data_IF_919578369448
#
_entry.id   IF_919578369448
#
_cell.length_a   1.000
_cell.length_b   1.000
_cell.length_c   1.000
_cell.angle_alpha   90.00
_cell.angle_beta   90.00
_cell.angle_gamma   90.00
#
_symmetry.space_group_name_H-M   'P 1'
#
loop_
_entity.id
_entity.type
_entity.pdbx_description
1 polymer ?
#
# COMPACT_ATOMS: atom_id res chain seq x y z
N UNK A 1 -9.06 -2.04 12.59
CA UNK A 1 -9.54 -4.03 12.58
C UNK A 1 -8.76 -3.43 11.19
N UNK A 2 -8.42 -3.48 10.34
CA UNK A 2 -8.48 -3.51 8.98
C UNK A 2 -7.02 -3.42 8.18
N UNK A 3 -6.35 -3.16 8.96
CA UNK A 3 -4.62 -3.36 8.35
C UNK A 3 -3.74 -4.52 8.58
N UNK A 4 -4.40 -5.46 9.06
CA UNK A 4 -4.03 -6.99 9.56
C UNK A 4 -3.84 -7.14 7.83
N UNK A 5 -5.09 -7.56 7.28
CA UNK A 5 -5.48 -7.89 5.85
C UNK A 5 -4.31 -7.29 4.85
N UNK A 6 -4.02 -6.52 4.96
CA UNK A 6 -3.10 -5.72 3.77
C UNK A 6 -1.27 -6.25 3.97
N UNK A 7 -1.09 -6.68 5.13
CA UNK A 7 0.43 -7.16 5.26
C UNK A 7 -0.10 -8.91 5.01
N UNK A 8 -1.30 -9.52 5.58
CA UNK A 8 -1.18 -10.79 5.24
C UNK A 8 -1.16 -10.53 3.35
N UNK A 9 -1.86 -9.68 2.60
CA UNK A 9 -1.37 -9.38 1.29
C UNK A 9 -0.47 -9.48 0.52
N UNK A 10 0.59 -8.53 1.51
CA UNK A 10 1.76 -8.51 0.95
C UNK A 10 2.87 -9.78 1.46
N UNK A 11 2.34 -10.47 2.64
CA UNK A 11 3.36 -11.61 2.99
C UNK A 11 2.86 -12.77 1.85
N UNK A 12 1.56 -12.68 1.71
CA UNK A 12 0.99 -13.58 0.16
C UNK A 12 1.05 -13.16 -0.92
N UNK A 13 1.82 -11.88 -1.19
CA UNK A 13 2.60 -11.71 -2.11
C UNK A 13 3.82 -11.96 -2.49
N UNK A 14 4.47 -12.36 -1.36
CA UNK A 14 5.82 -12.57 -1.05
C UNK A 14 5.61 -14.13 -0.98
N UNK A 15 4.63 -14.83 -0.42
CA UNK A 15 4.12 -16.34 -0.56
C UNK A 15 3.51 -16.95 -1.72
N UNK A 16 3.87 -16.43 -3.09
CA UNK A 16 3.35 -16.04 -4.19
C UNK A 16 2.62 -17.38 -4.70
N UNK A 17 1.28 -17.17 -5.18
CA UNK A 17 0.19 -18.28 -5.93
C UNK A 17 1.31 -18.96 -6.84
N UNK A 18 0.52 -20.80 -6.51
CA UNK A 18 1.33 -21.08 -7.07
C UNK A 18 2.01 -22.03 -8.15
N UNK A 19 2.75 -21.28 -8.71
CA UNK A 19 3.45 -21.37 -10.07
C UNK A 19 4.89 -21.71 -9.88
N UNK A 20 5.20 -22.93 -9.78
CA UNK A 20 6.62 -23.25 -10.03
C UNK A 20 7.87 -22.89 -9.43
N UNK A 21 7.93 -22.95 -7.76
CA UNK A 21 8.84 -22.69 -7.18
C UNK A 21 10.21 -23.67 -8.00
N UNK A 22 11.42 -23.85 -7.53
CA UNK A 22 12.06 -24.76 -7.48
C UNK A 22 12.17 -26.05 -6.42
N UNK A 23 12.45 -27.53 -6.72
CA UNK A 23 12.05 -28.03 -5.83
C UNK A 23 12.41 -28.05 -4.19
N UNK A 24 12.36 -27.36 -3.29
CA UNK A 24 12.40 -28.21 -2.17
C UNK A 24 11.64 -29.57 -2.34
N UNK A 25 11.93 -30.14 -1.81
CA UNK A 25 11.18 -31.82 -1.49
C UNK A 25 9.90 -31.52 -1.01
N UNK A 26 9.20 -31.53 -2.10
CA UNK A 26 7.77 -31.48 -2.02
C UNK A 26 7.01 -32.22 -1.03
N UNK A 27 7.30 -31.81 0.41
CA UNK A 27 6.00 -32.82 1.64
C UNK A 27 4.98 -32.92 0.46
N UNK A 28 4.11 -33.76 0.68
CA UNK A 28 2.90 -34.11 -0.16
C UNK A 28 2.11 -33.31 0.97
N UNK A 29 1.26 -32.47 0.04
CA UNK A 29 0.15 -31.82 0.89
C UNK A 29 -0.62 -33.10 1.67
N UNK A 30 -1.13 -32.03 2.66
CA UNK A 30 -1.91 -33.19 4.04
C UNK A 30 -2.81 -33.89 3.53
N UNK A 31 -3.40 -33.24 2.32
CA UNK A 31 -4.48 -33.67 1.28
C UNK A 31 -4.02 -35.15 0.63
N UNK A 32 -3.30 -35.43 0.30
CA UNK A 32 -2.27 -36.33 0.34
C UNK A 32 -1.55 -37.52 1.03
N UNK A 33 -1.81 -37.08 2.13
CA UNK A 33 -1.48 -38.13 3.26
C UNK A 33 -2.85 -38.75 3.74
N UNK A 34 -3.43 -37.63 3.21
CA UNK A 34 -5.13 -38.86 3.71
C UNK A 34 -5.48 -40.09 2.60
N UNK A 35 -5.21 -39.60 1.32
CA UNK A 35 -5.42 -40.80 0.55
C UNK A 35 -4.23 -42.24 0.68
N UNK A 36 -3.69 -42.20 1.72
CA UNK A 36 -2.74 -43.06 2.42
C UNK A 36 -3.81 -44.61 3.56
N UNK A 37 -3.19 -45.35 3.91
CA UNK A 37 -3.66 -46.14 4.65
C UNK A 37 -2.74 -46.56 5.83
N UNK A 38 -3.28 -46.31 7.03
CA UNK A 38 -2.89 -46.82 8.77
C UNK A 38 -1.27 -46.11 8.70
N UNK A 39 -0.67 -47.16 9.02
CA UNK A 39 0.98 -46.80 9.14
C UNK A 39 1.38 -45.36 8.22
N UNK A 40 1.40 -45.66 7.06
CA UNK A 40 1.46 -44.90 6.08
C UNK A 40 1.35 -43.12 6.33
N UNK A 41 0.26 -43.18 6.21
CA UNK A 41 -0.58 -42.03 6.71
C UNK A 41 -0.17 -41.45 7.70
N UNK A 42 -0.08 -42.11 8.73
CA UNK A 42 0.74 -41.36 10.43
C UNK A 42 1.56 -40.72 9.69
N UNK A 43 2.56 -41.68 9.28
CA UNK A 43 4.38 -41.38 9.39
C UNK A 43 3.74 -40.38 7.76
N UNK A 44 3.10 -39.98 7.21
CA UNK A 44 3.20 -38.53 6.25
C UNK A 44 2.63 -37.70 6.86
N UNK A 45 1.67 -37.48 8.03
CA UNK A 45 0.98 -36.31 8.56
C UNK A 45 1.95 -35.98 9.61
N UNK A 46 3.32 -36.50 10.11
CA UNK A 46 3.88 -36.32 11.17
C UNK A 46 5.19 -35.98 10.51
N UNK A 47 5.61 -35.81 9.70
CA UNK A 47 6.74 -35.62 8.79
C UNK A 47 6.20 -33.93 8.05
N UNK A 48 4.97 -33.89 7.91
CA UNK A 48 4.12 -32.87 7.04
C UNK A 48 4.00 -31.86 8.43
N UNK A 49 3.76 -31.85 9.51
CA UNK A 49 3.83 -31.54 10.39
C UNK A 49 4.54 -30.88 11.06
N UNK A 50 5.72 -31.54 10.95
CA UNK A 50 7.47 -31.42 11.59
C UNK A 50 7.95 -30.74 10.59
N UNK A 51 7.48 -30.51 9.00
CA UNK A 51 8.20 -29.48 8.11
C UNK A 51 7.54 -28.13 8.46
N UNK A 52 6.02 -28.34 8.39
CA UNK A 52 4.98 -26.84 8.79
C UNK A 52 5.89 -26.09 10.15
N UNK A 53 6.14 -26.81 11.47
CA UNK A 53 6.68 -26.29 12.65
C UNK A 53 7.94 -25.81 12.05
N UNK A 54 8.63 -26.34 11.66
CA UNK A 54 10.03 -26.04 10.94
C UNK A 54 10.36 -24.88 9.83
N UNK A 55 9.17 -24.73 9.62
CA UNK A 55 9.05 -23.25 8.21
C UNK A 55 8.18 -22.49 9.55
N UNK A 56 7.44 -22.34 10.20
CA UNK A 56 7.22 -21.69 11.19
C UNK A 56 8.31 -21.29 12.07
N UNK A 57 8.86 -21.92 12.67
CA UNK A 57 10.41 -21.53 13.38
C UNK A 57 11.05 -20.73 12.63
N UNK A 58 11.38 -21.25 11.23
CA UNK A 58 12.23 -20.49 10.37
C UNK A 58 11.63 -18.83 10.05
N UNK A 59 10.49 -18.92 9.46
CA UNK A 59 9.98 -17.76 9.62
C UNK A 59 9.60 -16.63 10.34
N UNK A 60 9.80 -17.17 11.95
CA UNK A 60 10.04 -16.30 13.33
C UNK A 60 11.39 -16.27 13.60
N UNK A 61 12.06 -16.51 13.07
CA UNK A 61 13.58 -16.46 13.42
C UNK A 61 13.90 -15.45 12.17
N UNK A 62 13.41 -15.17 10.61
CA UNK A 62 13.42 -14.26 9.98
C UNK A 62 12.64 -13.01 10.12
N UNK A 63 11.36 -13.29 11.05
CA UNK A 63 10.63 -11.81 11.31
C UNK A 63 11.47 -11.53 12.50
N UNK A 64 11.67 -12.08 13.29
CA UNK A 64 12.60 -11.43 14.53
C UNK A 64 13.75 -10.52 14.12
N UNK A 65 14.57 -10.84 12.99
CA UNK A 65 16.02 -10.42 12.72
C UNK A 65 15.56 -9.49 11.64
N UNK A 66 14.18 -9.39 10.82
CA UNK A 66 13.83 -8.26 10.64
C UNK A 66 13.44 -6.99 11.31
N UNK A 67 12.62 -7.18 12.52
CA UNK A 67 12.20 -6.39 13.46
C UNK A 67 13.43 -5.64 14.35
N UNK A 68 14.71 -6.49 14.66
CA UNK A 68 16.09 -6.01 14.91
C UNK A 68 16.48 -5.15 13.55
N UNK A 69 16.87 -5.54 12.23
CA UNK A 69 16.71 -4.90 11.47
C UNK A 69 15.96 -3.19 11.09
N UNK A 70 14.79 -3.46 11.23
CA UNK A 70 14.09 -2.38 11.29
C UNK A 70 14.38 -1.26 12.57
N UNK A 71 14.67 -1.73 13.77
CA UNK A 71 14.87 -0.63 14.73
C UNK A 71 16.32 -0.17 14.88
N UNK A 72 17.45 -1.16 14.22
CA UNK A 72 18.58 -0.39 13.51
C UNK A 72 18.44 0.96 12.91
N UNK A 73 17.27 0.72 11.62
CA UNK A 73 17.35 1.53 10.88
C UNK A 73 16.46 2.53 11.56
N UNK A 74 15.24 2.68 12.17
CA UNK A 74 15.03 3.59 13.05
C UNK A 74 16.03 4.22 13.48
N UNK A 75 16.92 3.88 14.45
CA UNK A 75 17.64 4.64 15.19
C UNK A 75 18.84 5.38 13.85
N UNK A 76 19.06 4.79 13.00
CA UNK A 76 20.27 5.65 12.45
C UNK A 76 19.45 6.72 11.78
N UNK A 77 18.14 6.78 10.83
CA UNK A 77 17.14 7.41 10.36
C UNK A 77 16.97 8.29 11.03
N UNK A 78 17.05 8.12 12.31
CA UNK A 78 16.79 9.51 13.73
C UNK A 78 17.74 10.52 13.96
N UNK A 79 19.11 9.94 13.93
CA UNK A 79 20.31 10.41 14.18
C UNK A 79 21.08 11.19 13.03
N UNK A 80 20.30 11.02 11.42
CA UNK A 80 20.80 11.82 10.45
C UNK A 80 20.13 13.55 10.68
N UNK A 81 18.50 13.96 11.58
CA UNK A 81 18.15 14.76 11.92
C UNK A 81 17.92 15.38 10.46
N UNK A 82 17.81 14.79 9.67
CA UNK A 82 16.75 15.48 8.62
C UNK A 82 15.34 14.84 8.48
N UNK A 83 14.30 15.95 8.38
CA UNK A 83 12.77 16.00 8.42
C UNK A 83 12.73 14.85 7.73
N UNK A 84 12.33 14.57 6.84
CA UNK A 84 11.90 13.39 6.09
C UNK A 84 12.42 11.81 6.92
N UNK A 85 13.52 11.56 7.08
CA UNK A 85 14.30 10.38 8.13
C UNK A 85 13.66 9.99 9.36
N UNK A 86 13.32 11.47 9.81
CA UNK A 86 12.87 11.24 11.03
C UNK A 86 11.22 10.96 11.01
N UNK A 87 10.35 11.43 10.48
CA UNK A 87 9.05 10.86 10.08
C UNK A 87 9.04 9.52 9.84
N UNK A 88 10.09 8.73 9.20
CA UNK A 88 10.11 7.89 8.60
C UNK A 88 10.70 7.11 10.06
N UNK A 89 11.11 7.54 10.77
CA UNK A 89 11.76 6.67 12.26
C UNK A 89 10.74 6.51 12.78
N UNK A 90 10.06 7.37 13.22
CA UNK A 90 8.65 7.46 13.92
C UNK A 90 7.63 6.74 13.40
N UNK A 91 7.36 6.29 12.34
CA UNK A 91 7.07 5.78 11.74
C UNK A 91 7.16 4.10 11.46
N UNK A 92 8.32 3.81 11.37
CA UNK A 92 8.88 2.36 11.71
C UNK A 92 9.34 1.81 12.80
N UNK A 93 9.40 2.52 13.88
CA UNK A 93 8.72 2.73 15.45
C UNK A 93 7.45 2.33 16.01
N UNK A 94 6.61 2.51 14.96
CA UNK A 94 5.24 2.59 15.07
C UNK A 94 4.84 1.16 14.32
N UNK A 95 5.16 0.84 13.56
CA UNK A 95 5.02 -0.54 12.79
C UNK A 95 5.84 -1.72 13.50
N UNK A 96 7.23 -1.47 14.48
CA UNK A 96 7.70 -2.28 15.38
C UNK A 96 6.16 -2.92 15.99
N UNK A 97 5.62 -1.55 17.05
CA UNK A 97 4.98 -1.67 18.13
C UNK A 97 3.81 -2.33 17.58
N UNK A 98 3.19 -2.72 16.42
CA UNK A 98 1.97 -2.82 16.01
C UNK A 98 2.08 -4.22 15.63
N UNK A 99 3.00 -4.31 15.41
CA UNK A 99 3.22 -6.03 15.06
C UNK A 99 3.75 -6.71 16.31
N UNK A 100 4.61 -6.01 17.27
CA UNK A 100 4.57 -6.48 18.88
C UNK A 100 3.33 -6.75 19.27
N UNK A 101 1.94 -5.92 19.37
CA UNK A 101 1.00 -6.52 19.92
C UNK A 101 0.08 -7.46 19.20
N UNK A 102 0.09 -7.48 17.87
CA UNK A 102 -0.32 -8.03 17.24
C UNK A 102 0.09 -9.79 17.38
N UNK A 103 1.37 -10.10 17.66
CA UNK A 103 1.72 -10.99 18.03
C UNK A 103 1.55 -11.77 19.94
N UNK A 104 1.09 -10.68 20.43
CA UNK A 104 0.80 -10.71 22.08
C UNK A 104 -0.52 -11.77 22.31
N UNK A 105 -0.07 -12.87 22.35
CA UNK A 105 -0.95 -13.56 23.66
C UNK A 105 0.53 -13.78 24.19
N UNK A 106 0.18 -12.25 25.40
CA UNK A 106 1.28 -12.78 26.30
C UNK A 106 2.71 -13.02 26.42
N UNK A 107 3.71 -11.88 26.41
CA UNK A 107 5.29 -11.85 26.47
C UNK A 107 5.45 -11.02 24.95
N UNK A 108 5.98 -10.94 23.76
CA UNK A 108 6.12 -10.54 23.11
C UNK A 108 7.92 -10.22 22.59
N UNK A 109 8.74 -10.64 22.50
CA UNK A 109 9.84 -10.59 22.76
C UNK A 109 10.18 -9.34 21.58
N UNK A 110 9.47 -8.74 21.37
CA UNK A 110 9.40 -7.18 20.37
C UNK A 110 9.02 -6.14 21.53
N UNK A 111 9.08 -6.36 22.33
CA UNK A 111 8.58 -5.56 23.59
C UNK A 111 9.96 -4.99 23.67
N UNK A 112 9.80 -3.74 23.71
CA UNK A 112 11.06 -2.67 23.86
C UNK A 112 11.96 -2.53 22.62
N UNK A 113 11.63 -3.30 21.43
CA UNK A 113 12.62 -2.96 20.44
C UNK A 113 12.10 -1.92 19.79
N UNK A 114 11.09 -1.02 19.44
CA UNK A 114 10.94 0.43 19.45
C UNK A 114 11.08 1.23 20.16
N UNK A 115 12.10 2.48 19.72
CA UNK A 115 12.67 3.58 20.21
C UNK A 115 11.63 4.66 21.28
N UNK A 116 10.75 4.49 20.53
CA UNK A 116 9.89 5.60 21.06
C UNK A 116 8.60 4.79 22.10
N UNK A 117 8.71 5.54 22.99
CA UNK A 117 7.61 5.85 24.20
C UNK A 117 6.10 6.33 22.76
N UNK A 118 4.74 6.05 22.99
CA UNK A 118 3.88 6.69 22.28
C UNK A 118 3.91 8.42 22.41
N UNK A 119 4.05 8.74 23.67
CA UNK A 119 4.57 9.93 23.93
C UNK A 119 5.88 11.13 23.29
N UNK A 120 7.04 10.20 23.19
CA UNK A 120 8.11 10.71 22.88
C UNK A 120 7.96 10.63 21.20
N UNK A 121 7.15 9.67 20.52
CA UNK A 121 6.38 9.47 19.36
C UNK A 121 5.87 11.30 18.69
N UNK A 122 4.73 11.39 20.00
CA UNK A 122 4.22 12.50 19.53
C UNK A 122 4.92 13.81 19.53
N UNK A 123 6.20 14.10 20.43
CA UNK A 123 6.76 15.48 20.29
C UNK A 123 7.74 15.57 19.30
N UNK A 124 8.03 14.38 18.56
CA UNK A 124 8.89 13.86 17.27
C UNK A 124 8.08 14.55 16.40
N UNK A 125 6.85 14.17 16.15
CA UNK A 125 6.14 14.19 15.15
C UNK A 125 6.00 15.34 14.79
N UNK A 126 5.38 16.29 16.30
CA UNK A 126 5.10 17.51 16.32
C UNK A 126 6.57 18.55 15.58
N UNK A 127 7.50 18.13 16.21
CA UNK A 127 9.15 18.71 15.88
C UNK A 127 9.29 18.79 14.15
N UNK A 128 8.68 17.16 13.38
CA UNK A 128 9.03 17.28 12.03
C UNK A 128 8.07 18.18 11.22
N UNK A 129 6.39 17.94 11.94
CA UNK A 129 5.35 19.59 11.28
C UNK A 129 6.55 20.52 11.46
N UNK A 130 6.92 21.45 12.46
CA UNK A 130 6.80 22.40 12.42
C UNK A 130 8.59 23.20 11.55
N UNK A 131 9.11 22.10 11.37
CA UNK A 131 10.60 21.84 10.22
C UNK A 131 10.30 21.22 9.04
N UNK A 132 9.90 20.62 8.98
CA UNK A 132 8.57 19.90 7.39
C UNK A 132 7.93 20.92 7.30
N UNK A 133 7.27 21.93 7.93
CA UNK A 133 6.12 22.82 6.68
C UNK A 133 5.95 23.49 6.22
N UNK A 134 7.08 23.38 5.18
CA UNK A 134 7.73 23.99 3.28
C UNK A 134 7.73 22.76 2.54
N UNK A 135 7.69 21.62 2.71
CA UNK A 135 7.86 20.22 2.06
C UNK A 135 6.47 19.44 2.24
N UNK A 136 6.40 19.94 1.01
CA UNK A 136 5.00 19.22 0.78
C UNK A 136 4.73 17.57 1.29
N UNK A 137 5.95 17.12 0.65
CA UNK A 137 5.67 15.98 0.81
C UNK A 137 5.92 15.05 2.07
N UNK A 138 6.44 15.92 2.99
CA UNK A 138 6.45 15.80 4.77
C UNK A 138 5.11 15.93 5.02
N UNK A 139 4.53 16.80 4.80
CA UNK A 139 2.78 17.12 4.79
C UNK A 139 1.68 16.50 4.59
N UNK A 140 2.07 15.81 3.02
CA UNK A 140 1.40 14.65 2.84
C UNK A 140 1.82 13.24 3.42
N UNK A 141 2.94 12.52 3.95
CA UNK A 141 2.77 11.64 4.79
C UNK A 141 2.47 11.92 5.81
N UNK A 142 2.62 12.94 6.78
CA UNK A 142 1.80 13.58 7.91
C UNK A 142 0.52 13.30 7.94
N UNK A 143 0.05 13.66 7.05
CA UNK A 143 -2.07 13.69 6.78
C UNK A 143 -2.41 12.35 6.23
N UNK A 144 -1.54 11.25 5.67
CA UNK A 144 -2.17 10.13 5.52
C UNK A 144 -1.48 8.71 5.94
N UNK A 145 -0.49 8.79 7.01
CA UNK A 145 -0.07 8.43 7.70
C UNK A 145 -1.07 7.55 9.02
N UNK A 146 -1.31 5.92 8.49
CA UNK A 146 -1.91 5.55 9.89
C UNK A 146 -1.92 6.33 11.19
N UNK A 147 -0.45 6.32 11.45
CA UNK A 147 -0.10 6.77 13.36
C UNK A 147 -0.58 8.31 13.14
N UNK A 148 -0.85 8.79 12.60
CA UNK A 148 -1.51 10.53 12.51
C UNK A 148 -3.09 10.60 13.27
N UNK A 149 -3.86 8.93 12.63
CA UNK A 149 -5.14 9.01 13.05
C UNK A 149 -5.22 8.67 14.75
N UNK A 150 -3.71 8.73 15.09
CA UNK A 150 -3.93 9.06 16.66
C UNK A 150 -3.09 10.27 17.26
N UNK A 151 -3.32 11.13 16.16
CA UNK A 151 -2.84 12.50 16.61
C UNK A 151 -3.62 13.63 15.36
N UNK A 152 -5.27 14.10 15.82
CA UNK A 152 -6.01 14.13 15.18
C UNK A 152 -5.63 15.97 14.85
N UNK A 153 -4.99 16.64 15.68
CA UNK A 153 -4.48 17.93 15.68
C UNK A 153 -3.31 18.08 14.63
N UNK A 154 -2.39 17.41 14.91
CA UNK A 154 -0.91 17.05 13.64
C UNK A 154 -1.41 16.95 12.42
N UNK A 155 -2.62 15.71 12.70
CA UNK A 155 -3.55 15.38 11.00
C UNK A 155 -4.27 16.97 10.50
N UNK A 156 -4.92 17.43 11.18
CA UNK A 156 -5.13 18.75 10.96
C UNK A 156 -4.34 20.04 10.16
N UNK A 157 -2.78 20.09 11.19
CA UNK A 157 -2.36 21.05 11.15
C UNK A 157 -1.67 20.65 9.70
N UNK A 158 -0.90 19.46 9.54
CA UNK A 158 -0.60 18.96 7.89
C UNK A 158 -1.63 19.55 7.22
N UNK A 159 -2.74 18.93 7.04
CA UNK A 159 -4.15 18.97 6.21
C UNK A 159 -4.05 20.73 5.66
N UNK A 160 -3.95 21.60 6.75
CA UNK A 160 -4.38 22.90 6.01
C UNK A 160 -2.71 23.34 5.76
N UNK A 161 -1.52 22.83 5.84
CA UNK A 161 -0.22 23.49 5.39
C UNK A 161 -0.47 23.01 3.97
N UNK A 162 -1.14 21.69 3.75
CA UNK A 162 -0.85 20.86 2.07
C UNK A 162 -2.04 21.68 1.31
N UNK A 163 -3.14 22.69 1.79
CA UNK A 163 -3.99 23.36 1.23
C UNK A 163 -3.08 24.51 0.64
N UNK A 164 -2.32 25.30 1.27
CA UNK A 164 -1.18 26.45 1.11
C UNK A 164 -0.07 26.13 0.23
N UNK A 165 0.24 25.18 0.77
CA UNK A 165 1.40 24.44 -0.41
C UNK A 165 0.95 24.18 -1.90
N UNK A 166 -0.09 23.53 -2.15
CA UNK A 166 -0.34 22.59 -3.23
C UNK A 166 -2.16 23.26 -3.60
N UNK A 167 -2.41 24.72 -3.59
CA UNK A 167 -3.78 25.30 -3.56
C UNK A 167 -4.17 24.67 -5.28
N UNK A 168 -4.19 24.48 -5.90
CA UNK A 168 -4.25 23.68 -7.25
C UNK A 168 -4.03 22.46 -7.25
N UNK A 169 -3.58 21.64 -6.34
CA UNK A 169 -3.99 19.93 -6.24
C UNK A 169 -5.39 19.40 -5.58
N UNK A 170 -5.77 19.14 -6.79
CA UNK A 170 -7.41 18.08 -6.29
C UNK A 170 -6.99 17.21 -4.81
N UNK A 171 -6.00 16.56 -5.24
CA UNK A 171 -5.97 15.51 -4.13
C UNK A 171 -5.94 16.04 -2.93
N UNK A 172 -5.00 17.30 -2.15
CA UNK A 172 -4.99 17.79 -1.37
C UNK A 172 -6.04 18.51 -0.37
N UNK A 173 -7.15 19.19 -1.36
CA UNK A 173 -8.23 19.21 -1.39
C UNK A 173 -9.24 18.08 -0.72
N UNK A 174 -9.57 17.07 -1.59
CA UNK A 174 -10.18 15.95 -1.32
C UNK A 174 -9.78 15.36 0.57
N UNK A 175 -8.47 15.57 0.57
CA UNK A 175 -8.28 15.28 1.90
C UNK A 175 -8.89 15.58 3.16
N UNK A 176 -8.94 17.00 3.04
CA UNK A 176 -9.30 18.24 3.70
C UNK A 176 -11.45 17.66 3.93
N UNK A 177 -11.54 17.23 3.07
CA UNK A 177 -13.01 17.74 3.07
C UNK A 177 -13.72 17.25 4.85
N UNK A 178 -13.23 16.09 5.15
CA UNK A 178 -13.35 15.42 6.49
C UNK A 178 -12.74 16.22 7.52
N UNK A 179 -11.77 17.14 7.57
CA UNK A 179 -11.02 17.17 8.75
C UNK A 179 -10.94 18.78 9.12
N UNK A 180 -10.37 19.37 7.67
CA UNK A 180 -10.38 21.32 8.10
C UNK A 180 -12.15 21.51 7.21
N UNK A 181 -12.43 20.88 6.34
CA UNK A 181 -13.64 21.58 5.55
C UNK A 181 -14.62 20.77 5.54
N UNK A 182 -15.45 20.39 7.35
CA UNK A 182 -16.68 19.49 7.66
C UNK A 182 -17.43 20.49 7.29
N UNK A 183 -18.44 19.97 6.56
CA UNK A 183 -19.50 21.06 6.19
C UNK A 183 -19.43 22.62 5.37
N UNK A 184 -18.33 22.70 4.25
CA UNK A 184 -17.85 23.61 3.33
C UNK A 184 -18.34 22.61 2.06
N UNK A 185 -18.77 23.49 1.57
CA UNK A 185 -19.46 23.15 0.04
C UNK A 185 -17.77 22.69 -0.54
N UNK A 186 -18.42 21.59 -1.56
CA UNK A 186 -16.74 20.90 -2.16
C UNK A 186 -16.27 22.27 -3.33
N UNK A 187 -15.37 23.17 -2.85
CA UNK A 187 -14.87 24.14 -4.03
C UNK A 187 -13.95 23.53 -4.71
N UNK A 188 -13.61 22.58 -5.82
CA UNK A 188 -12.77 22.34 -6.57
C UNK A 188 -12.10 23.02 -7.63
N UNK A 189 -12.63 24.59 -7.93
CA UNK A 189 -12.39 25.23 -8.94
C UNK A 189 -11.16 25.97 -9.65
N UNK A 190 -10.37 25.87 -8.17
CA UNK A 190 -9.01 26.04 -8.38
C UNK A 190 -8.07 24.88 -8.77
N UNK A 191 -8.60 24.12 -8.67
CA UNK A 191 -7.91 22.36 -8.70
C UNK A 191 -7.42 22.15 -10.42
N UNK A 192 -6.15 22.34 -10.80
CA UNK A 192 -5.85 22.21 -11.86
C UNK A 192 -5.23 20.71 -11.98
N UNK A 193 -4.76 20.27 -11.01
CA UNK A 193 -3.92 19.05 -11.22
C UNK A 193 -4.36 17.81 -10.14
N UNK A 194 -4.15 16.57 -10.16
CA UNK A 194 -4.12 15.62 -9.15
C UNK A 194 -2.71 15.01 -8.87
N UNK A 195 -2.43 14.87 -7.57
CA UNK A 195 -1.40 13.90 -7.13
C UNK A 195 -1.52 14.28 -6.13
N UNK A 196 -1.55 12.45 -5.52
CA UNK A 196 -1.78 12.24 -3.80
C UNK A 196 -0.36 12.12 -3.43
N UNK A 197 1.28 12.27 -4.33
CA UNK A 197 2.03 12.14 -3.90
C UNK A 197 2.50 10.35 -3.49
N UNK A 198 1.86 9.42 -3.78
CA UNK A 198 1.85 8.02 -3.84
C UNK A 198 3.16 7.58 -3.98
N UNK A 199 3.15 7.33 -5.14
CA UNK A 199 4.79 6.77 -5.48
C UNK A 199 5.90 7.49 -4.96
N UNK A 200 5.60 9.06 -5.24
CA UNK A 200 6.84 9.90 -4.51
C UNK A 200 7.14 9.62 -3.08
N UNK A 201 5.99 9.18 -2.26
CA UNK A 201 6.49 8.79 -0.77
C UNK A 201 6.90 7.12 -0.69
N UNK A 202 6.51 6.23 -1.92
CA UNK A 202 7.17 5.14 -1.82
C UNK A 202 8.74 5.17 -1.92
N UNK A 203 8.82 6.67 -2.99
CA UNK A 203 10.65 6.43 -3.08
C UNK A 203 11.41 6.82 -1.82
N UNK A 204 10.80 7.80 -1.08
CA UNK A 204 11.44 7.80 0.36
C UNK A 204 11.54 6.64 1.14
N UNK A 205 10.70 5.98 1.03
CA UNK A 205 10.99 4.41 1.64
C UNK A 205 12.01 3.83 0.71
N UNK A 206 12.06 3.67 -0.33
CA UNK A 206 13.51 2.68 -1.58
C UNK A 206 14.52 3.47 -1.02
N UNK A 207 14.82 5.19 -0.93
CA UNK A 207 15.71 5.73 -0.32
C UNK A 207 16.43 5.43 0.29
N UNK A 208 15.92 5.66 1.66
CA UNK A 208 15.84 5.25 3.00
C UNK A 208 16.63 3.66 3.04
N UNK A 209 15.97 2.71 2.89
CA UNK A 209 16.65 1.42 2.66
C UNK A 209 17.66 1.27 1.75
N UNK A 210 17.80 1.85 0.72
CA UNK A 210 18.95 1.62 -0.36
C UNK A 210 20.22 2.24 0.38
N UNK A 211 20.18 3.55 1.34
CA UNK A 211 20.83 4.27 2.30
C UNK A 211 21.36 3.35 3.51
N UNK A 212 20.76 2.52 3.89
CA UNK A 212 20.92 1.58 4.94
C UNK A 212 20.14 0.11 4.58
N UNK A 213 20.99 -0.64 3.63
CA UNK A 213 20.84 -2.15 3.33
C UNK A 213 20.89 -2.94 4.60
N UNK A 214 19.76 -3.90 4.45
CA UNK A 214 19.97 -5.39 5.35
C UNK A 214 20.79 -5.93 5.25
N UNK A 215 21.80 -6.76 5.95
CA UNK A 215 23.03 -7.42 5.89
C UNK A 215 22.46 -8.86 4.98
N UNK A 216 23.67 -9.35 4.35
CA UNK A 216 23.53 -10.51 3.49
C UNK A 216 23.10 -11.35 4.71
N UNK A 217 23.63 -11.51 5.70
CA UNK A 217 23.13 -12.44 6.55
C UNK A 217 21.66 -13.13 6.46
N UNK A 218 21.21 -11.39 6.98
CA UNK A 218 19.32 -11.25 7.22
C UNK A 218 19.03 -11.92 5.30
N UNK A 219 19.39 -11.45 4.62
CA UNK A 219 18.62 -11.81 3.20
C UNK A 219 19.11 -13.07 2.85
N UNK A 220 20.18 -13.99 3.39
CA UNK A 220 19.95 -15.21 2.92
C UNK A 220 18.98 -15.71 3.92
N UNK A 221 18.44 -15.75 5.15
CA UNK A 221 17.17 -16.08 6.34
C UNK A 221 15.79 -15.73 5.38
N UNK A 222 15.96 -15.04 4.66
CA UNK A 222 14.56 -14.80 3.89
C UNK A 222 14.05 -16.39 3.81
N UNK A 223 12.43 -16.77 3.77
CA UNK A 223 11.96 -17.83 3.05
C UNK A 223 12.15 -18.10 1.70
N UNK A 224 12.56 -19.76 1.20
CA UNK A 224 12.48 -19.85 0.20
C UNK A 224 14.02 -19.77 -0.32
N UNK A 225 15.07 -20.15 0.86
CA UNK A 225 16.38 -20.11 0.50
C UNK A 225 17.20 -18.70 0.57
N UNK A 226 16.55 -17.83 0.55
CA UNK A 226 16.94 -16.34 0.81
C UNK A 226 16.64 -15.36 -0.56
N UNK A 227 17.39 -14.33 -0.59
CA UNK A 227 17.36 -13.26 -1.55
C UNK A 227 18.10 -12.16 -1.57
N UNK A 228 18.58 -11.38 -2.60
CA UNK A 228 19.53 -10.51 -2.89
C UNK A 228 19.32 -9.32 -1.81
N UNK A 229 20.29 -8.75 -1.30
CA UNK A 229 20.00 -7.69 -0.56
C UNK A 229 19.33 -6.58 -0.51
N UNK A 230 19.27 -5.92 -2.10
CA UNK A 230 18.56 -5.00 -2.79
C UNK A 230 17.16 -5.22 -2.91
N UNK A 231 16.83 -6.75 -3.38
CA UNK A 231 15.41 -7.38 -3.42
C UNK A 231 14.76 -7.17 -1.91
N UNK A 232 15.71 -7.85 -0.66
CA UNK A 232 15.10 -7.89 0.80
C UNK A 232 15.03 -5.99 0.97
N UNK A 233 15.59 -5.15 0.64
CA UNK A 233 15.64 -4.08 0.92
C UNK A 233 14.43 -3.08 0.24
N UNK A 234 13.83 -3.25 -1.12
CA UNK A 234 13.01 -2.76 -1.62
C UNK A 234 11.55 -3.46 -1.29
N UNK A 235 11.25 -4.97 -1.19
CA UNK A 235 10.39 -5.52 -0.15
C UNK A 235 9.98 -4.84 1.44
N UNK A 236 11.20 -4.90 2.04
CA UNK A 236 10.41 -4.28 3.58
C UNK A 236 10.01 -2.68 3.16
N UNK A 237 10.76 -2.00 2.43
CA UNK A 237 9.95 -0.34 1.62
C UNK A 237 8.48 -0.77 1.71
N UNK A 238 8.82 -1.11 0.85
CA UNK A 238 6.93 -1.36 0.16
C UNK A 238 6.24 -2.41 0.78
N UNK A 239 6.54 -2.76 1.84
CA UNK A 239 5.89 -3.69 2.88
C UNK A 239 5.66 -2.13 4.18
N UNK A 240 6.19 -1.54 4.47
CA UNK A 240 6.28 -0.39 5.42
C UNK A 240 5.13 1.12 4.46
N UNK A 241 5.30 1.24 2.98
CA UNK A 241 4.61 2.25 2.30
C UNK A 241 3.31 1.67 2.06
N UNK A 242 2.85 0.16 2.47
CA UNK A 242 1.74 -0.06 2.01
C UNK A 242 1.07 0.01 3.11
N UNK A 243 1.04 0.27 4.66
CA UNK A 243 0.65 1.04 5.51
C UNK A 243 0.39 2.59 5.70
N UNK A 244 0.87 3.28 4.39
CA UNK A 244 0.17 4.45 4.27
C UNK A 244 -0.90 4.08 3.77
N UNK A 245 -2.11 4.90 4.42
CA UNK A 245 -3.29 4.71 4.56
C UNK A 245 -3.50 5.58 3.26
N UNK A 246 -4.38 5.35 2.12
CA UNK A 246 -4.86 5.83 0.85
C UNK A 246 -5.74 7.09 1.41
N UNK A 247 -5.85 8.03 0.79
CA UNK A 247 -7.65 8.64 1.53
C UNK A 247 -8.41 8.19 1.52
N UNK A 248 -9.46 8.45 2.24
CA UNK A 248 -10.85 7.45 2.66
C UNK A 248 -11.52 8.57 1.90
N UNK A 249 -11.90 8.68 0.43
CA UNK A 249 -13.03 9.09 -0.44
C UNK A 249 -14.04 9.36 -0.12
N UNK A 250 -14.63 8.09 0.95
CA UNK A 250 -15.71 7.80 1.24
C UNK A 250 -16.36 9.04 1.77
N UNK A 251 -16.09 10.07 2.21
CA UNK A 251 -16.70 10.94 2.55
C UNK A 251 -17.51 12.28 1.35
N UNK A 252 -16.14 11.94 0.60
CA UNK A 252 -16.37 12.73 -1.09
C UNK A 252 -17.64 12.10 -1.79
N UNK A 253 -17.42 10.59 -1.77
CA UNK A 253 -18.39 9.80 -2.32
C UNK A 253 -19.94 10.04 -1.94
N UNK A 254 -19.57 10.73 -0.29
CA UNK A 254 -20.80 10.37 0.32
C UNK A 254 -21.42 12.29 0.11
N UNK A 255 -20.76 13.40 -0.36
CA UNK A 255 -21.30 14.13 0.01
C UNK A 255 -21.66 14.50 -1.67
N UNK A 256 -21.23 13.73 -3.01
CA UNK A 256 -21.69 13.52 -4.09
C UNK A 256 -22.63 12.40 -4.66
N UNK A 257 -23.48 12.09 -3.52
CA UNK A 257 -24.87 11.03 -3.60
C UNK A 257 -25.89 11.46 -4.14
N UNK A 258 -26.45 11.64 -4.98
CA UNK A 258 -27.22 12.39 -5.43
C UNK A 258 -28.84 12.62 -4.54
N UNK A 259 -28.81 11.50 -3.82
CA UNK A 259 -29.91 10.93 -2.64
C UNK A 259 -29.82 11.69 -1.39
N UNK A 260 -28.87 12.33 -1.25
CA UNK A 260 -28.23 13.08 -0.01
C UNK A 260 -28.51 14.79 -0.08
N UNK A 261 -29.49 14.74 -0.68
CA UNK A 261 -30.59 16.21 -1.08
C UNK A 261 -30.23 17.23 0.29
N UNK A 262 -29.96 17.14 1.46
CA UNK A 262 -29.84 17.70 2.15
C UNK A 262 -28.57 18.64 2.43
N UNK A 263 -28.88 20.11 3.20
CA UNK A 263 -27.96 21.01 3.35
C UNK A 263 -25.95 21.07 3.28
N UNK A 264 -26.01 19.98 3.11
CA UNK A 264 -24.58 20.07 3.20
C UNK A 264 -24.04 18.88 1.70
N UNK A 265 -24.89 18.53 0.96
CA UNK A 265 -24.64 18.46 -0.48
C UNK A 265 -23.60 18.92 -1.34
N UNK A 266 -22.51 18.75 -1.97
CA UNK A 266 -21.92 19.10 -3.33
C UNK A 266 -22.64 19.76 -4.15
N UNK A 267 -22.59 20.80 -4.88
CA UNK A 267 -23.66 21.12 -6.01
C UNK A 267 -22.76 20.33 -7.05
N UNK A 268 -23.69 19.60 -7.63
CA UNK A 268 -23.62 18.66 -9.08
C UNK A 268 -22.43 18.90 -9.95
N UNK A 269 -22.40 19.75 -10.18
CA UNK A 269 -21.27 20.24 -11.34
C UNK A 269 -20.06 20.32 -10.36
N UNK A 270 -19.61 20.41 -9.47
CA UNK A 270 -18.20 20.14 -8.67
C UNK A 270 -18.39 18.69 -8.40
N UNK A 271 -19.04 18.08 -8.58
CA UNK A 271 -19.21 16.55 -8.34
C UNK A 271 -19.18 15.58 -9.76
N UNK A 272 -19.06 16.77 -10.68
CA UNK A 272 -19.01 16.42 -12.02
C UNK A 272 -17.38 16.20 -11.99
N UNK A 273 -17.26 17.43 -12.05
CA UNK A 273 -15.84 17.98 -12.14
C UNK A 273 -14.76 17.10 -11.10
N UNK A 274 -15.31 16.88 -9.70
CA UNK A 274 -14.08 15.63 -9.23
C UNK A 274 -13.92 14.60 -9.72
N UNK A 275 -15.35 13.66 -10.13
CA UNK A 275 -15.59 12.31 -10.76
C UNK A 275 -14.28 12.43 -11.88
N UNK A 276 -14.70 13.46 -12.39
CA UNK A 276 -13.96 13.67 -14.26
C UNK A 276 -12.17 13.81 -13.82
N UNK A 277 -11.82 14.45 -13.00
CA UNK A 277 -10.64 14.37 -12.95
C UNK A 277 -9.99 13.49 -11.74
N UNK A 278 -10.63 12.91 -11.08
CA UNK A 278 -10.37 11.04 -10.31
C UNK A 278 -10.04 10.41 -11.64
N UNK A 279 -11.02 10.49 -12.62
CA UNK A 279 -10.68 9.23 -13.48
C UNK A 279 -9.86 9.50 -14.37
N UNK A 280 -9.79 10.83 -14.67
CA UNK A 280 -8.66 11.29 -15.77
C UNK A 280 -7.21 10.89 -15.45
N UNK A 281 -6.86 11.51 -14.33
CA UNK A 281 -5.76 12.17 -13.46
C UNK A 281 -5.49 11.19 -12.42
N UNK A 282 -6.18 10.44 -11.71
CA UNK A 282 -6.04 9.63 -11.15
C UNK A 282 -4.71 8.82 -10.74
N UNK A 283 -3.86 9.14 -10.05
CA UNK A 283 -2.31 8.28 -9.85
C UNK A 283 -2.61 6.73 -9.80
N UNK A 284 -3.17 6.95 -9.29
CA UNK A 284 -3.95 5.12 -8.53
C UNK A 284 -4.87 4.94 -9.39
N UNK A 285 -5.01 3.13 -9.60
CA UNK A 285 -6.24 2.52 -9.92
C UNK A 285 -6.99 2.68 -9.48
N UNK A 286 -7.00 2.65 -8.00
CA UNK A 286 -8.13 3.15 -7.00
C UNK A 286 -8.92 3.88 -7.05
N UNK A 287 -7.85 5.48 -7.08
CA UNK A 287 -8.29 6.47 -7.43
C UNK A 287 -9.18 6.62 -8.52
N UNK A 288 -8.99 6.07 -9.91
CA UNK A 288 -9.26 6.23 -10.84
C UNK A 288 -10.35 5.51 -11.66
N UNK A 289 -10.63 4.49 -10.30
CA UNK A 289 -11.96 3.53 -9.95
C UNK A 289 -13.17 4.62 -9.44
N UNK A 290 -12.50 5.06 -8.31
CA UNK A 290 -13.91 5.88 -7.86
C UNK A 290 -14.26 7.27 -8.91
N UNK A 291 -13.30 7.64 -9.55
CA UNK A 291 -13.92 8.93 -10.17
C UNK A 291 -14.86 8.25 -11.32
N UNK A 292 -14.55 7.56 -12.23
CA UNK A 292 -15.48 6.60 -13.02
C UNK A 292 -16.74 5.87 -12.67
N UNK A 293 -16.99 5.53 -11.08
CA UNK A 293 -18.06 5.21 -9.88
C UNK A 293 -19.10 6.34 -9.84
N UNK A 294 -18.33 7.37 -9.61
CA UNK A 294 -18.72 8.78 -9.50
C UNK A 294 -19.49 8.97 -10.51
N UNK A 295 -19.04 9.25 -11.65
CA UNK A 295 -19.61 10.06 -13.26
C UNK A 295 -20.30 9.06 -13.89
N UNK A 296 -20.37 7.42 -13.30
CA UNK A 296 -21.69 7.09 -13.71
C UNK A 296 -22.78 6.93 -13.15
N UNK A 297 -22.41 7.30 -11.91
CA UNK A 297 -24.02 7.58 -11.36
C UNK A 297 -24.56 9.09 -11.60
N UNK A 298 -23.46 9.81 -11.86
CA UNK A 298 -24.11 11.01 -12.24
C UNK A 298 -24.19 11.69 -13.83
N UNK A 299 -23.95 10.80 -15.06
CA UNK A 299 -24.43 10.40 -16.11
C UNK A 299 -25.74 10.79 -16.36
N UNK A 300 -26.14 11.58 -17.66
CA UNK A 300 -27.08 12.36 -17.73
C UNK A 300 -28.14 11.29 -19.13
N UNK A 301 -27.37 10.44 -19.52
CA UNK A 301 -27.76 9.23 -20.64
C UNK A 301 -27.37 7.74 -20.32
N UNK A 302 -27.84 6.70 -21.16
CA UNK A 302 -27.25 5.53 -21.13
C UNK A 302 -25.83 5.16 -22.09
N UNK A 303 -25.98 6.62 -22.80
CA UNK A 303 -24.47 6.28 -23.63
C UNK A 303 -23.19 6.58 -23.01
N UNK A 304 -23.69 7.76 -22.45
CA UNK A 304 -22.33 7.79 -21.38
C UNK A 304 -21.99 6.86 -20.16
N UNK A 305 -23.19 5.97 -20.04
CA UNK A 305 -23.10 5.49 -18.50
C UNK A 305 -22.07 4.35 -19.14
N UNK A 306 -22.91 4.05 -20.76
CA UNK A 306 -22.03 2.80 -21.38
C UNK A 306 -20.34 3.19 -22.16
N UNK A 307 -20.13 4.53 -21.92
CA UNK A 307 -18.88 4.67 -22.61
C UNK A 307 -18.19 4.93 -21.14
N UNK A 308 -18.47 5.37 -19.63
CA UNK A 308 -18.02 5.16 -18.55
C UNK A 308 -17.33 3.57 -18.05
N UNK A 309 -18.49 2.63 -17.95
CA UNK A 309 -18.48 1.22 -18.25
C UNK A 309 -17.08 0.67 -19.28
N UNK A 310 -17.39 1.04 -20.36
CA UNK A 310 -16.00 0.58 -21.08
C UNK A 310 -14.46 1.08 -20.95
N UNK A 311 -14.77 2.51 -19.66
CA UNK A 311 -13.27 3.12 -18.98
C UNK A 311 -12.99 1.96 -18.11
N UNK A 312 -14.02 2.21 -17.36
CA UNK A 312 -13.89 0.93 -16.52
C UNK A 312 -13.47 -0.58 -15.99
N UNK A 313 -13.72 -0.82 -17.77
CA UNK A 313 -13.64 -2.19 -18.19
C UNK A 313 -12.34 -2.08 -18.15
N UNK A 314 -11.81 -1.53 -19.10
CA UNK A 314 -10.48 -1.20 -19.42
C UNK A 314 -9.66 -1.05 -18.09
N UNK A 315 -9.64 -0.53 -17.37
CA UNK A 315 -8.94 -0.34 -15.96
C UNK A 315 -8.93 -1.61 -15.49
N UNK A 316 -10.27 -2.28 -15.26
CA UNK A 316 -10.01 -3.57 -14.34
C UNK A 316 -9.26 -4.16 -14.81
N UNK A 317 -9.14 -4.90 -16.49
CA UNK A 317 -8.34 -5.33 -17.39
C UNK A 317 -7.17 -5.05 -16.79
N UNK A 318 -6.29 -4.40 -16.86
CA UNK A 318 -5.22 -3.86 -17.35
C UNK A 318 -4.52 -4.22 -15.86
N UNK A 319 -5.51 -3.81 -14.86
CA UNK A 319 -4.96 -3.40 -13.22
C UNK A 319 -4.99 -5.45 -13.50
N UNK A 320 -5.88 -6.23 -13.29
CA UNK A 320 -6.23 -7.76 -12.96
C UNK A 320 -4.58 -8.58 -14.12
N UNK A 321 -4.61 -7.81 -15.59
CA UNK A 321 -3.61 -8.36 -15.93
C UNK A 321 -1.84 -8.12 -15.30
N UNK A 322 -1.94 -7.21 -15.33
CA UNK A 322 -0.85 -6.61 -14.47
C UNK A 322 -0.33 -7.43 -13.10
N UNK A 323 -1.39 -7.22 -12.70
CA UNK A 323 -1.36 -8.64 -11.18
C UNK A 323 -0.46 -9.63 -11.44
N UNK A 324 -0.84 -10.36 -12.80
CA UNK A 324 -0.21 -11.77 -13.16
C UNK A 324 1.36 -11.17 -13.22
N UNK A 325 1.54 -10.33 -14.10
CA UNK A 325 2.93 -9.71 -14.36
C UNK A 325 3.83 -9.19 -13.59
N UNK A 326 3.78 -8.48 -12.45
CA UNK A 326 4.34 -8.18 -11.30
C UNK A 326 5.28 -9.28 -11.29
N UNK A 327 6.48 -8.73 -11.59
CA UNK A 327 7.83 -9.56 -11.08
C UNK A 327 7.76 -9.60 -9.06
N UNK A 328 7.54 -10.91 -8.88
CA UNK A 328 7.61 -11.25 -7.67
C UNK A 328 9.64 -11.31 -6.96
N UNK A 329 9.10 -10.74 -5.57
CA UNK A 329 11.28 -11.09 -4.87
C UNK A 329 11.12 -12.77 -5.56
N UNK A 330 11.00 -13.18 -5.40
CA UNK A 330 11.06 -15.23 -5.44
C UNK A 330 11.11 -15.21 -6.77
N UNK A 331 10.42 -15.32 -7.80
CA UNK A 331 10.15 -15.61 -9.16
C UNK A 331 11.28 -15.25 -9.95
N UNK A 332 11.72 -13.73 -10.10
CA UNK A 332 12.22 -13.26 -10.91
C UNK A 332 13.27 -12.03 -10.48
N UNK A 333 13.86 -12.47 -9.57
CA UNK A 333 14.61 -11.08 -8.93
C UNK A 333 15.54 -10.14 -10.14
N UNK A 334 15.72 -10.46 -11.17
CA UNK A 334 16.25 -9.41 -12.81
C UNK A 334 15.23 -8.64 -12.48
N UNK A 335 14.09 -9.25 -13.02
CA UNK A 335 12.68 -8.74 -13.62
C UNK A 335 12.07 -7.79 -12.50
N UNK A 336 12.70 -7.84 -10.93
CA UNK A 336 11.69 -7.32 -10.05
C UNK A 336 12.68 -6.31 -10.03
N UNK A 337 14.43 -6.34 -9.75
CA UNK A 337 14.80 -5.01 -10.13
C UNK A 337 14.76 -4.12 -11.46
N UNK A 338 14.59 -4.40 -12.38
CA UNK A 338 13.97 -3.82 -13.58
C UNK A 338 12.80 -2.65 -12.94
N UNK A 339 12.26 -3.84 -12.78
CA UNK A 339 10.67 -3.14 -12.66
C UNK A 339 10.87 -1.71 -10.90
N UNK A 340 11.65 -2.52 -10.14
CA UNK A 340 12.20 -1.50 -9.16
C UNK A 340 12.97 -0.04 -9.97
N UNK A 341 13.34 -0.23 -11.02
CA UNK A 341 14.00 0.86 -11.48
C UNK A 341 13.16 1.87 -12.29
N UNK A 342 12.10 1.32 -12.51
CA UNK A 342 10.61 2.46 -13.10
C UNK A 342 10.28 2.88 -11.79
N UNK A 343 9.99 2.02 -11.28
CA UNK A 343 9.04 2.33 -9.99
C UNK A 343 9.76 3.61 -9.34
N UNK A 344 11.24 3.74 -9.03
CA UNK A 344 11.82 5.22 -8.88
C UNK A 344 12.10 6.32 -9.84
N UNK A 345 11.82 6.46 -11.28
CA UNK A 345 11.27 7.31 -12.31
C UNK A 345 10.11 8.29 -12.03
N UNK A 346 10.96 9.51 -11.88
CA UNK A 346 10.35 10.68 -11.50
C UNK A 346 8.95 11.17 -12.21
N UNK A 347 7.73 11.36 -11.69
CA UNK A 347 6.81 11.03 -12.59
C UNK A 347 5.93 9.63 -12.68
N UNK A 348 6.26 8.76 -12.46
CA UNK A 348 5.84 7.34 -12.89
C UNK A 348 4.78 7.18 -11.42
N UNK A 349 4.18 7.23 -12.10
CA UNK A 349 2.40 6.75 -11.78
C UNK A 349 2.31 4.90 -11.19
N UNK A 350 1.25 4.60 -10.35
CA UNK A 350 0.22 2.86 -10.94
C UNK A 350 -0.06 3.01 -12.11
N UNK A 351 -0.61 3.45 -12.69
CA UNK A 351 -1.06 3.53 -14.13
C UNK A 351 0.01 3.95 -15.06
N UNK A 352 0.66 4.32 -15.26
CA UNK A 352 1.88 4.19 -16.08
C UNK A 352 2.66 2.89 -15.44
N UNK A 353 2.71 2.55 -14.48
CA UNK A 353 4.00 1.24 -14.53
C UNK A 353 2.98 -0.14 -14.77
N UNK A 354 1.72 -0.06 -14.64
CA UNK A 354 0.68 -1.10 -14.91
C UNK A 354 0.70 -1.48 -16.60
N UNK A 355 0.58 0.04 -17.09
CA UNK A 355 1.02 0.41 -18.66
C UNK A 355 2.13 -0.38 -19.36
N UNK A 356 3.37 0.34 -18.49
CA UNK A 356 4.61 -0.34 -18.90
C UNK A 356 4.58 -1.81 -18.99
N UNK A 357 4.21 -2.50 -17.94
CA UNK A 357 4.26 -3.33 -17.29
C UNK A 357 3.37 -4.61 -18.43
N UNK A 358 2.55 -4.10 -19.29
CA UNK A 358 2.05 -4.68 -20.28
C UNK A 358 2.40 -4.27 -21.23
N UNK A 359 2.92 -3.48 -21.95
CA UNK A 359 3.77 -3.15 -23.33
C UNK A 359 4.85 -4.10 -23.01
N UNK A 360 5.39 -4.09 -21.83
CA UNK A 360 6.60 -4.92 -21.96
C UNK A 360 6.25 -6.68 -22.16
N UNK A 361 5.55 -6.85 -21.53
CA UNK A 361 4.91 -8.47 -21.39
C UNK A 361 4.09 -8.75 -23.23
N UNK A 362 4.04 -7.69 -24.27
CA UNK A 362 3.06 -8.19 -25.06
C UNK A 362 1.17 -8.10 -24.87
N UNK A 363 0.99 -7.59 -23.91
CA UNK A 363 -0.44 -7.83 -23.96
C UNK A 363 -1.57 -6.47 -23.97
N UNK A 364 -2.50 -6.65 -24.69
CA UNK A 364 -3.20 -5.46 -25.12
C UNK A 364 -3.90 -4.56 -23.78
N UNK A 365 -3.81 -3.16 -24.16
CA UNK A 365 -4.01 -2.04 -23.42
C UNK A 365 -5.67 -2.16 -23.11
N UNK A 366 -6.10 -2.50 -24.47
CA UNK A 366 -7.82 -2.73 -24.02
C UNK A 366 -8.45 -4.42 -24.18
N UNK A 367 -9.38 -3.96 -23.46
CA UNK A 367 -9.72 -5.85 -23.38
C UNK A 367 -10.55 -6.40 -24.45
N UNK A 368 -9.86 -7.47 -24.69
CA UNK A 368 -11.10 -8.48 -25.31
C UNK A 368 -12.45 -8.14 -25.58
N UNK A 369 -13.19 -8.17 -26.49
CA UNK A 369 -14.53 -7.76 -26.78
C UNK A 369 -15.31 -8.75 -25.60
N UNK A 370 -15.10 -9.93 -26.17
CA UNK A 370 -15.70 -10.55 -25.32
C UNK A 370 -15.27 -11.10 -23.62
N UNK A 371 -14.13 -10.67 -23.41
CA UNK A 371 -13.61 -10.15 -21.71
C UNK A 371 -14.52 -9.38 -20.72
N UNK A 372 -15.43 -10.38 -19.70
CA UNK A 372 -16.05 -9.15 -18.78
C UNK A 372 -15.40 -9.93 -17.85
N UNK A 373 -15.12 -8.68 -16.90
CA UNK A 373 -14.51 -8.96 -15.05
C UNK A 373 -15.39 -9.78 -14.72
N UNK A 374 -14.98 -11.50 -14.17
CA UNK A 374 -15.40 -12.60 -13.42
C UNK A 374 -16.06 -11.29 -12.27
N UNK A 375 -17.57 -11.67 -11.61
CA UNK A 375 -17.71 -11.29 -10.36
C UNK A 375 -16.84 -11.68 -9.45
N UNK A 376 -16.18 -10.87 -9.11
CA UNK A 376 -15.17 -11.21 -8.02
C UNK A 376 -16.12 -11.70 -6.60
N UNK A 377 -16.89 -13.45 -6.43
CA UNK A 377 -17.11 -13.67 -5.21
C UNK A 377 -16.26 -13.54 -3.79
N UNK A 378 -16.96 -12.60 -3.86
CA UNK A 378 -16.55 -12.16 -1.94
C UNK A 378 -16.80 -13.51 -1.58
N UNK A 379 -16.09 -14.43 -1.50
CA UNK A 379 -16.80 -15.50 -0.09
C UNK A 379 -16.42 -14.80 0.94
N UNK A 380 -17.55 -14.55 1.78
CA UNK A 380 -17.45 -14.27 3.32
C UNK A 380 -16.54 -15.22 3.82
N UNK A 381 -15.29 -14.13 4.18
CA UNK A 381 -14.42 -14.81 5.07
C UNK A 381 -14.63 -14.97 6.26
#
# INVERSE_FOLDING_TARGET
>A
MRSASLLVLVLALLGGSAQALPPTPRLPPPERCEAMDGRAREACLLRARGAEAGRSRDLARFNGAVDRYLARLEARLLATGEVRDQLLSARIGAWIASRARALDGAGSPLDGLSGFRPDERGVLLEAVQRRGQDDALVQWMLATDALTLAYPSLRRAAIARLLELEPDNLAARLLAVDVVLPGETLDVAASTRFDAHHYERLRVYLEAFERHPPSRALARMAPDGGVEVDVLAATLAMGLWSDDATPMYQAVVARCAPDLGGATGAPRAACERVGRELAERGDTVLVRGIGLAMQQRLAASEEEVDALRAQRRTLTWQSLRSAGLTPTPAGDAARFRAWMRQVRAPGMTEIELIRSLLIEAGEPLEPPVYWRPQPQTLRRV
#
